data_IF_023037481698
#
_entry.id   IF_023037481698
#
_cell.length_a   1.000
_cell.length_b   1.000
_cell.length_c   1.000
_cell.angle_alpha   90.00
_cell.angle_beta   90.00
_cell.angle_gamma   90.00
#
_symmetry.space_group_name_H-M   'P 1'
#
loop_
_entity.id
_entity.type
_entity.pdbx_description
1 polymer ?
#
# COMPACT_ATOMS: atom_id res chain seq x y z
N UNK A 1 -12.69 -20.03 12.29
CA UNK A 1 -12.97 -19.05 11.28
C UNK A 1 -11.32 -18.15 11.17
N UNK A 2 -10.60 -18.17 9.84
CA UNK A 2 -9.69 -18.02 9.54
C UNK A 2 -9.85 -16.23 9.64
N UNK A 3 -8.64 -15.97 10.81
CA UNK A 3 -8.56 -15.17 10.90
C UNK A 3 -7.77 -13.64 9.55
N UNK A 4 -8.14 -12.74 9.32
CA UNK A 4 -7.70 -12.10 7.88
C UNK A 4 -6.36 -11.39 8.49
N UNK A 5 -5.81 -11.84 8.86
CA UNK A 5 -4.45 -10.86 9.27
C UNK A 5 -3.18 -11.12 7.98
N UNK A 6 -2.79 -10.13 7.79
CA UNK A 6 -2.20 -9.52 6.93
C UNK A 6 -0.61 -9.11 7.53
N UNK A 7 0.78 -9.54 7.04
CA UNK A 7 1.87 -9.26 7.13
C UNK A 7 2.40 -8.43 5.76
N UNK A 8 2.43 -7.76 6.04
CA UNK A 8 2.86 -6.93 4.34
C UNK A 8 4.41 -6.13 4.72
N UNK A 9 5.39 -7.08 3.70
CA UNK A 9 6.46 -6.46 3.68
C UNK A 9 6.35 -5.01 2.03
N UNK A 10 6.60 -3.83 2.45
CA UNK A 10 6.56 -3.02 1.48
C UNK A 10 8.38 -2.90 1.26
N UNK A 11 8.61 -2.46 -0.21
CA UNK A 11 9.86 -2.15 -0.78
C UNK A 11 9.93 -1.19 -1.45
N UNK A 12 10.86 -0.58 -1.18
CA UNK A 12 10.68 1.29 -2.12
C UNK A 12 11.61 2.06 -1.28
N UNK A 13 11.32 3.31 -1.55
CA UNK A 13 10.62 3.93 -3.21
C UNK A 13 11.36 3.47 -4.49
N UNK A 14 10.88 3.11 -4.76
CA UNK A 14 11.05 2.95 -6.63
C UNK A 14 11.15 4.45 -7.07
N UNK A 15 11.44 4.67 -8.04
CA UNK A 15 11.49 5.83 -8.57
C UNK A 15 11.09 5.96 -10.40
N UNK A 16 11.20 4.53 -11.11
CA UNK A 16 10.17 4.12 -12.50
C UNK A 16 10.00 2.96 -11.96
N UNK A 17 8.93 2.55 -13.04
CA UNK A 17 8.34 1.14 -13.39
C UNK A 17 9.79 0.20 -13.81
N UNK A 18 10.86 0.71 -14.84
CA UNK A 18 11.53 -0.15 -14.83
C UNK A 18 12.60 -0.45 -14.00
N UNK A 19 12.77 0.15 -12.65
CA UNK A 19 13.62 -0.06 -11.79
C UNK A 19 12.72 -0.88 -10.68
N UNK A 20 11.35 -0.64 -10.67
CA UNK A 20 10.55 -1.93 -10.23
C UNK A 20 10.53 -3.47 -10.81
N UNK A 21 10.61 -3.39 -12.58
CA UNK A 21 10.57 -4.48 -13.12
C UNK A 21 11.98 -5.05 -13.27
N UNK A 22 13.44 -4.83 -12.77
CA UNK A 22 14.51 -5.19 -12.69
C UNK A 22 14.23 -6.24 -11.28
N UNK A 23 13.86 -5.24 -10.26
CA UNK A 23 14.28 -5.30 -8.71
C UNK A 23 13.08 -6.84 -8.72
N UNK A 24 12.00 -6.76 -8.97
CA UNK A 24 10.69 -7.59 -8.87
C UNK A 24 11.49 -8.73 -9.90
N UNK A 25 12.04 -9.02 -10.85
CA UNK A 25 12.66 -10.23 -11.57
C UNK A 25 13.57 -11.00 -10.66
N UNK A 26 14.20 -10.11 -9.64
CA UNK A 26 15.41 -11.18 -9.19
C UNK A 26 14.92 -11.50 -7.89
N UNK A 27 13.66 -11.48 -7.46
CA UNK A 27 13.11 -11.70 -6.42
C UNK A 27 12.23 -13.12 -6.28
N UNK A 28 12.57 -13.98 -5.40
CA UNK A 28 11.91 -15.05 -5.25
C UNK A 28 10.07 -15.65 -4.39
N UNK A 29 9.85 -14.02 -4.39
CA UNK A 29 8.73 -13.90 -3.91
C UNK A 29 7.49 -12.93 -5.17
N UNK A 30 6.72 -13.10 -4.52
CA UNK A 30 5.42 -12.20 -5.89
C UNK A 30 4.76 -11.15 -4.88
N UNK A 31 5.14 -9.96 -5.36
CA UNK A 31 4.36 -8.28 -4.87
C UNK A 31 2.78 -8.52 -5.39
N UNK A 32 1.82 -8.50 -4.65
CA UNK A 32 0.72 -8.04 -5.03
C UNK A 32 0.01 -6.95 -4.37
N UNK A 33 0.55 -6.32 -3.95
CA UNK A 33 -0.04 -4.67 -3.42
C UNK A 33 1.30 -3.59 -4.14
N UNK A 34 0.77 -2.35 -4.70
CA UNK A 34 1.71 -1.21 -4.35
C UNK A 34 0.89 0.01 -3.60
N UNK A 35 1.54 1.06 -3.43
CA UNK A 35 1.20 2.28 -3.48
C UNK A 35 2.43 3.40 -4.52
N UNK A 36 1.41 4.06 -4.49
CA UNK A 36 2.10 5.30 -5.66
C UNK A 36 1.84 6.62 -4.70
N UNK A 37 2.81 7.76 -5.15
CA UNK A 37 2.56 8.81 -4.11
C UNK A 37 3.60 9.92 -5.46
N UNK A 38 3.30 10.96 -5.39
CA UNK A 38 3.55 12.13 -6.14
C UNK A 38 2.42 13.50 -6.23
N UNK A 39 2.80 13.86 -7.70
CA UNK A 39 1.77 15.46 -7.82
C UNK A 39 1.47 15.06 -9.01
N UNK A 40 -0.04 15.38 -9.46
CA UNK A 40 -0.48 15.69 -10.63
C UNK A 40 0.11 16.15 -11.82
N UNK A 41 0.17 16.53 -12.81
CA UNK A 41 0.71 17.25 -13.67
C UNK A 41 0.42 18.55 -13.59
N UNK A 42 1.06 19.87 -13.46
CA UNK A 42 0.96 21.05 -13.21
C UNK A 42 0.68 21.59 -11.52
N UNK A 43 0.61 20.28 -10.60
CA UNK A 43 0.02 20.31 -9.20
C UNK A 43 0.87 21.40 -8.62
N UNK A 44 1.08 22.29 -8.40
CA UNK A 44 2.27 23.25 -7.49
C UNK A 44 2.33 22.70 -5.64
N UNK A 45 1.36 21.93 -5.16
CA UNK A 45 1.51 21.87 -4.21
C UNK A 45 0.69 20.77 -3.36
N UNK A 46 -0.80 20.07 -4.54
CA UNK A 46 -1.54 18.77 -4.16
C UNK A 46 -1.04 17.71 -4.60
N UNK A 47 -0.86 16.70 -3.58
CA UNK A 47 -0.09 15.43 -3.57
C UNK A 47 -1.22 14.03 -3.90
N UNK A 48 -1.02 13.44 -4.44
CA UNK A 48 -1.95 11.81 -4.48
C UNK A 48 -1.66 10.80 -4.38
N UNK A 49 -2.14 9.74 -3.52
CA UNK A 49 -1.95 8.97 -3.24
C UNK A 49 -2.52 7.86 -3.89
N UNK A 50 -2.08 7.06 -4.31
CA UNK A 50 -2.96 5.48 -5.00
C UNK A 50 -2.65 4.32 -4.11
N UNK A 51 -3.13 3.04 -3.57
CA UNK A 51 -3.20 2.11 -3.41
C UNK A 51 -4.18 1.08 -4.56
N UNK A 52 -2.86 -0.05 -5.21
CA UNK A 52 -3.35 -1.08 -5.94
C UNK A 52 -3.09 -2.66 -5.39
N UNK A 53 -3.80 -3.02 -6.28
CA UNK A 53 -3.53 -4.47 -6.08
C UNK A 53 -3.30 -5.19 -7.78
N UNK A 54 -2.65 -6.26 -7.62
CA UNK A 54 -2.48 -7.47 -8.80
C UNK A 54 -2.29 -8.92 -7.95
N UNK A 55 -2.62 -9.80 -8.89
CA UNK A 55 -2.76 -10.88 -9.12
C UNK A 55 -1.46 -11.57 -10.19
N UNK A 56 -1.07 -10.77 -10.56
CA UNK A 56 0.43 -10.69 -11.81
C UNK A 56 1.72 -9.97 -10.92
N UNK A 57 2.50 -9.73 -11.59
CA UNK A 57 3.41 -8.87 -11.30
C UNK A 57 3.42 -7.36 -11.68
N UNK A 58 3.31 -6.88 -9.89
CA UNK A 58 3.39 -5.06 -10.43
C UNK A 58 3.78 -4.66 -11.76
N UNK A 59 5.22 -5.26 -12.14
CA UNK A 59 5.80 -3.73 -13.21
C UNK A 59 5.07 -4.58 -14.23
N UNK A 60 4.19 -5.51 -14.59
CA UNK A 60 3.15 -5.74 -15.71
C UNK A 60 2.17 -4.67 -15.31
N UNK A 61 1.14 -4.82 -14.24
CA UNK A 61 0.39 -3.81 -13.78
C UNK A 61 0.60 -2.22 -14.36
N UNK A 62 1.72 -2.06 -13.98
CA UNK A 62 1.85 -0.62 -14.04
C UNK A 62 2.60 0.15 -15.47
N UNK A 63 2.14 -1.19 -16.30
CA UNK A 63 2.23 -0.84 -17.74
C UNK A 63 0.58 -1.11 -18.28
N UNK A 64 -0.49 -1.12 -17.64
CA UNK A 64 -1.99 -1.31 -18.56
C UNK A 64 -1.88 -0.38 -18.60
N UNK A 65 -2.86 0.07 -19.73
CA UNK A 65 -3.13 1.19 -20.55
C UNK A 65 -4.80 1.94 -19.46
N UNK A 66 -3.68 3.24 -19.35
CA UNK A 66 -5.17 3.85 -18.24
C UNK A 66 -4.74 4.00 -16.82
N UNK A 67 -3.92 3.40 -16.70
CA UNK A 67 -3.21 2.94 -14.82
C UNK A 67 -3.01 4.63 -14.73
N UNK A 68 -3.52 4.52 -13.43
CA UNK A 68 -3.29 6.11 -12.49
C UNK A 68 -1.85 6.19 -12.23
N UNK A 69 -0.79 5.66 -12.38
CA UNK A 69 0.80 5.76 -12.70
C UNK A 69 0.99 7.11 -13.87
N UNK A 70 0.15 6.92 -14.55
CA UNK A 70 -0.25 8.46 -15.53
C UNK A 70 -0.35 9.92 -15.16
N UNK A 71 -1.15 9.61 -13.73
CA UNK A 71 -1.57 11.14 -13.49
C UNK A 71 -0.81 11.93 -12.32
N UNK A 72 0.27 10.59 -11.89
CA UNK A 72 1.11 11.28 -11.40
C UNK A 72 2.32 11.59 -11.83
N UNK A 73 2.46 12.86 -12.51
CA UNK A 73 3.27 12.70 -13.40
C UNK A 73 4.74 14.02 -12.99
N UNK A 74 4.51 14.42 -12.39
CA UNK A 74 5.56 14.94 -11.05
C UNK A 74 6.31 14.26 -10.18
N UNK A 75 8.14 13.77 -10.31
CA UNK A 75 8.30 13.04 -9.56
C UNK A 75 9.06 13.32 -8.53
N UNK A 76 8.18 13.19 -7.69
CA UNK A 76 8.11 13.16 -5.74
C UNK A 76 8.18 11.27 -6.17
N UNK A 77 7.68 10.83 -7.03
CA UNK A 77 7.54 9.30 -7.19
C UNK A 77 8.06 8.64 -6.69
N UNK A 78 7.24 7.89 -5.51
CA UNK A 78 7.58 6.91 -4.65
C UNK A 78 6.24 5.97 -4.83
N UNK A 79 6.77 4.45 -5.81
CA UNK A 79 6.40 3.73 -5.96
C UNK A 79 6.88 2.63 -4.80
N UNK A 80 5.92 2.20 -4.33
CA UNK A 80 6.42 1.03 -3.13
C UNK A 80 5.45 -0.59 -3.73
N UNK A 81 6.23 -1.94 -3.55
CA UNK A 81 5.61 -2.80 -3.85
C UNK A 81 5.48 -3.64 -2.73
N UNK A 82 4.32 -4.23 -2.13
CA UNK A 82 4.30 -4.84 -1.66
C UNK A 82 3.81 -6.41 -1.33
N UNK A 83 4.91 -7.59 -0.89
CA UNK A 83 4.35 -8.74 -0.44
C UNK A 83 3.48 -9.28 1.15
N UNK A 84 2.63 -9.62 0.71
CA UNK A 84 1.83 -10.80 1.59
C UNK A 84 2.74 -11.85 2.49
N UNK A 85 3.70 -11.39 3.54
CA UNK A 85 4.86 -12.33 3.57
C UNK A 85 3.97 -13.86 4.50
N UNK A 86 3.43 -13.27 5.56
CA UNK A 86 2.62 -14.34 6.29
C UNK A 86 1.85 -15.80 5.14
N UNK A 87 1.34 -14.95 3.35
CA UNK A 87 0.56 -16.07 3.22
C UNK A 87 1.58 -16.28 1.39
N UNK A 88 1.88 -18.02 1.65
CA UNK A 88 2.12 -18.52 0.63
C UNK A 88 1.63 -18.22 -0.48
N UNK A 89 0.65 -18.33 -0.79
CA UNK A 89 0.00 -18.12 -2.27
C UNK A 89 -1.67 -17.11 -1.97
N UNK A 90 -1.27 -16.14 -1.78
CA UNK A 90 -2.51 -15.41 -1.14
C UNK A 90 -3.68 -15.09 -2.75
N UNK A 91 -4.74 -15.71 -2.33
CA UNK A 91 -5.74 -15.48 -3.12
C UNK A 91 -6.41 -14.26 -3.20
N UNK A 92 -6.80 -13.57 -4.69
CA UNK A 92 -7.43 -12.35 -5.00
C UNK A 92 -8.09 -12.16 -3.94
N UNK A 93 -9.33 -12.47 -3.25
CA UNK A 93 -10.14 -12.01 -1.98
C UNK A 93 -9.06 -11.14 -1.13
N UNK A 94 -8.01 -12.66 -0.43
CA UNK A 94 -7.45 -11.63 0.42
C UNK A 94 -6.56 -10.47 0.28
N UNK A 95 -5.96 -10.37 -1.05
CA UNK A 95 -4.97 -8.98 -1.06
C UNK A 95 -6.01 -8.27 -1.68
N UNK A 96 -7.01 -8.36 -1.99
CA UNK A 96 -8.31 -7.20 -2.16
C UNK A 96 -8.61 -6.53 -0.81
N UNK A 97 -8.82 -7.55 0.10
CA UNK A 97 -9.52 -6.93 1.35
C UNK A 97 -7.79 -6.29 2.25
N UNK A 98 -6.57 -7.11 2.22
CA UNK A 98 -5.59 -5.97 2.17
C UNK A 98 -5.00 -4.68 1.78
N UNK A 99 -5.63 -4.60 0.41
CA UNK A 99 -5.46 -3.30 -0.24
C UNK A 99 -6.60 -2.59 0.01
N UNK A 100 -8.33 -2.71 0.25
CA UNK A 100 -8.86 -2.02 0.63
C UNK A 100 -8.94 -1.65 2.39
N UNK A 101 -8.92 -2.13 3.15
CA UNK A 101 -8.07 -1.87 4.34
C UNK A 101 -6.87 -0.78 4.32
N UNK A 102 -5.80 -1.25 3.73
CA UNK A 102 -4.91 0.12 3.04
C UNK A 102 -5.43 1.38 2.98
N UNK A 103 -6.43 1.10 1.91
CA UNK A 103 -7.22 2.42 0.90
C UNK A 103 -7.93 3.47 1.73
N UNK A 104 -8.96 2.47 2.54
CA UNK A 104 -9.54 3.25 3.56
C UNK A 104 -8.72 3.62 4.41
N UNK A 105 -7.42 3.24 5.37
CA UNK A 105 -6.97 3.42 6.21
C UNK A 105 -6.32 5.56 5.37
N UNK A 106 -5.81 4.81 4.62
CA UNK A 106 -5.20 5.69 3.88
C UNK A 106 -5.80 7.41 3.18
N UNK A 107 -7.24 7.21 2.78
CA UNK A 107 -8.22 8.11 2.37
C UNK A 107 -8.89 8.80 3.82
N UNK A 108 -8.86 8.09 5.33
CA UNK A 108 -8.95 8.41 6.42
C UNK A 108 -7.47 9.87 6.74
N UNK A 109 -6.71 9.34 6.50
CA UNK A 109 -5.84 10.45 6.80
C UNK A 109 -5.08 11.10 5.88
N UNK A 110 -5.28 11.08 5.00
CA UNK A 110 -5.00 12.14 3.83
C UNK A 110 -6.08 12.83 2.85
N UNK A 111 -7.47 12.10 3.48
CA UNK A 111 -8.43 12.98 2.61
C UNK A 111 -8.94 12.00 1.51
N UNK A 112 -10.24 11.78 1.28
CA UNK A 112 -10.42 10.71 0.11
C UNK A 112 -10.50 11.92 -0.93
N UNK A 113 -10.06 13.01 -1.22
CA UNK A 113 -10.13 14.29 -2.70
C UNK A 113 -8.66 13.83 -3.08
N UNK A 114 -7.40 13.19 -2.17
CA UNK A 114 -6.22 13.50 -2.18
C UNK A 114 -5.71 12.00 -2.46
N UNK A 115 -6.85 10.99 -2.69
CA UNK A 115 -6.58 9.26 -2.97
C UNK A 115 -7.36 9.08 -4.60
N UNK A 116 -6.29 8.56 -5.36
CA UNK A 116 -6.95 7.82 -6.80
C UNK A 116 -7.81 6.77 -6.93
N UNK A 117 -7.76 6.23 -5.33
CA UNK A 117 -8.92 5.24 -5.48
C UNK A 117 -10.26 5.30 -5.53
N UNK A 118 -10.63 6.06 -6.62
CA UNK A 118 -12.27 6.77 -5.92
C UNK A 118 -13.53 5.79 -5.71
N UNK A 119 -13.43 4.76 -5.72
CA UNK A 119 -14.33 3.97 -5.87
C UNK A 119 -13.90 2.95 -4.35
N UNK A 120 -12.67 2.76 -3.70
CA UNK A 120 -12.71 1.57 -2.43
C UNK A 120 -11.82 2.27 -1.65
N UNK A 121 -12.75 3.92 -1.20
CA UNK A 121 -12.43 3.96 0.43
C UNK A 121 -13.25 3.42 1.65
N UNK A 122 -14.19 2.39 1.43
CA UNK A 122 -14.68 2.39 2.36
C UNK A 122 -14.29 1.10 3.22
N UNK A 123 -14.26 1.05 4.15
CA UNK A 123 -13.67 -0.41 5.30
C UNK A 123 -14.05 -1.24 4.60
N UNK A 124 -14.02 -2.69 5.20
CA UNK A 124 -14.16 -3.98 4.80
C UNK A 124 -15.10 -4.52 5.71
N UNK A 125 -16.38 -5.51 4.89
CA UNK A 125 -17.16 -5.64 6.10
C UNK A 125 -17.00 -7.24 6.55
N UNK A 126 -15.45 -7.00 7.12
CA UNK A 126 -15.22 -8.59 7.72
C UNK A 126 -14.27 -7.41 8.88
N UNK A 127 -13.55 -8.65 9.88
CA UNK A 127 -12.42 -8.22 10.92
C UNK A 127 -11.13 -8.22 10.13
N UNK A 128 -10.09 -7.40 10.06
CA UNK A 128 -9.00 -6.97 9.33
C UNK A 128 -8.06 -6.48 10.36
N UNK A 129 -6.67 -7.43 10.01
CA UNK A 129 -5.81 -6.96 10.89
C UNK A 129 -4.20 -7.15 9.55
N UNK A 130 -3.50 -6.01 9.92
CA UNK A 130 -2.49 -5.51 9.18
C UNK A 130 -1.49 -5.14 9.84
N UNK A 131 -0.20 -5.57 9.55
CA UNK A 131 1.07 -5.46 9.91
C UNK A 131 2.63 -4.63 8.67
N UNK A 132 2.45 -3.88 8.41
CA UNK A 132 3.29 -3.11 7.16
C UNK A 132 4.48 -2.98 8.26
N UNK A 133 5.43 -3.68 7.12
CA UNK A 133 7.06 -3.73 7.78
C UNK A 133 7.34 -2.75 6.45
N UNK A 134 8.77 -2.12 6.37
CA UNK A 134 8.85 -0.86 5.28
C UNK A 134 10.42 -1.52 4.95
N UNK A 135 10.73 -2.12 3.78
CA UNK A 135 12.36 -2.35 3.61
C UNK A 135 12.81 -1.72 2.76
N UNK A 136 13.99 -1.66 2.75
CA UNK A 136 15.11 -0.76 1.39
C UNK A 136 14.78 -1.74 0.42
N UNK A 137 15.24 -1.66 -0.74
CA UNK A 137 15.59 -2.72 -1.94
C UNK A 137 16.48 -3.78 -1.71
N UNK A 138 17.29 -3.40 -0.60
CA UNK A 138 18.41 -4.62 -0.77
C UNK A 138 17.70 -5.71 0.19
N UNK A 139 16.43 -5.61 0.47
CA UNK A 139 15.19 -6.45 0.98
C UNK A 139 16.05 -7.29 2.79
N UNK A 140 17.26 -6.46 2.84
CA UNK A 140 17.65 -7.11 4.48
C UNK A 140 17.58 -5.73 5.37
N UNK A 141 17.86 -4.51 4.99
CA UNK A 141 17.50 -3.26 5.76
C UNK A 141 16.19 -2.82 6.39
N UNK A 142 15.65 -2.55 7.13
CA UNK A 142 14.51 -1.67 7.20
C UNK A 142 14.83 -0.12 7.53
N UNK A 143 13.82 0.56 6.51
CA UNK A 143 13.28 2.15 6.53
C UNK A 143 13.05 2.50 7.93
N UNK A 144 14.49 3.22 8.95
CA UNK A 144 14.33 3.78 10.00
C UNK A 144 13.72 5.25 9.84
N UNK A 145 13.96 6.26 8.66
CA UNK A 145 13.40 7.78 8.57
C UNK A 145 12.78 7.76 7.22
N UNK A 146 11.65 8.27 6.99
CA UNK A 146 10.54 8.17 5.88
C UNK A 146 10.70 9.31 5.57
N UNK A 147 10.33 10.43 4.31
CA UNK A 147 9.73 11.25 4.31
C UNK A 147 8.54 11.29 5.03
N UNK A 148 8.01 12.85 5.43
CA UNK A 148 6.80 12.64 6.05
C UNK A 148 5.56 12.62 4.97
N UNK A 149 5.61 13.23 4.26
CA UNK A 149 4.51 12.76 2.82
C UNK A 149 5.04 11.35 2.03
N UNK A 150 5.54 10.45 2.65
CA UNK A 150 5.71 9.04 1.77
C UNK A 150 4.69 8.16 2.42
N UNK A 151 4.02 7.58 1.30
CA UNK A 151 2.76 6.76 1.86
C UNK A 151 3.54 5.73 3.13
N UNK A 152 4.84 5.20 2.96
CA UNK A 152 5.87 4.86 3.96
C UNK A 152 5.68 5.53 5.77
N UNK A 153 5.65 6.62 5.58
CA UNK A 153 5.66 7.75 6.61
C UNK A 153 3.63 7.64 6.90
N UNK A 154 3.14 7.81 6.13
CA UNK A 154 1.27 8.08 6.24
C UNK A 154 0.81 6.68 6.65
N UNK A 155 0.86 5.75 5.98
CA UNK A 155 0.36 4.26 6.43
C UNK A 155 1.00 3.83 7.58
N UNK A 156 -0.02 3.66 8.62
CA UNK A 156 0.21 3.04 10.26
C UNK A 156 1.27 1.33 9.70
N UNK A 157 2.14 1.47 10.92
CA UNK A 157 2.83 0.41 11.23
C UNK A 157 1.71 -1.10 11.48
N UNK A 158 0.69 -0.95 12.11
CA UNK A 158 -0.70 -1.95 12.32
C UNK A 158 -1.79 -0.97 12.35
N UNK A 159 -2.38 -1.97 11.63
CA UNK A 159 -4.09 -1.43 11.46
C UNK A 159 -4.82 -2.79 11.99
N UNK A 160 -5.84 -2.35 13.01
CA UNK A 160 -6.85 -3.30 13.23
C UNK A 160 -8.07 -2.96 12.99
N UNK A 161 -8.52 -3.68 11.99
CA UNK A 161 -10.75 -3.09 12.09
C UNK A 161 -11.26 -4.14 12.79
N UNK A 162 -12.11 -3.67 13.12
CA UNK A 162 -13.06 -4.56 14.01
C UNK A 162 -14.67 -4.35 13.61
N UNK A 163 -15.15 -4.76 13.09
CA UNK A 163 -16.63 -5.20 13.12
C UNK A 163 -17.80 -5.20 14.63
N UNK A 164 -18.12 -4.40 14.75
CA UNK A 164 -19.23 -5.07 16.34
C UNK A 164 -20.57 -4.77 15.23
N UNK A 165 -21.49 -5.74 16.17
CA UNK A 165 -22.79 -5.58 16.01
C UNK A 165 -23.44 -3.82 15.39
N UNK A 166 -24.55 -4.34 15.27
CA UNK A 166 -25.63 -2.72 14.94
C UNK A 166 -24.46 -1.68 13.73
N UNK A 167 -23.80 -2.31 13.12
CA UNK A 167 -22.88 -1.08 12.04
C UNK A 167 -22.14 0.01 12.84
N UNK A 168 -21.54 -0.84 14.05
CA UNK A 168 -20.74 0.51 14.99
C UNK A 168 -19.39 -0.29 14.27
N UNK A 169 -18.25 0.33 13.70
CA UNK A 169 -16.77 -0.10 12.92
C UNK A 169 -15.98 0.48 13.66
N UNK A 170 -15.10 -0.21 14.45
CA UNK A 170 -13.66 0.26 15.05
C UNK A 170 -12.28 -0.13 14.42
N UNK A 171 -11.77 0.99 14.09
CA UNK A 171 -10.24 1.14 13.18
C UNK A 171 -9.52 1.46 14.60
N UNK A 172 -8.53 0.31 14.83
CA UNK A 172 -7.36 1.31 15.65
C UNK A 172 -5.91 1.22 14.82
N UNK A 173 -5.27 2.00 15.46
CA UNK A 173 -3.92 2.21 14.43
C UNK A 173 -2.58 2.25 15.47
N UNK A 174 -1.92 1.81 15.19
CA UNK A 174 -0.36 2.38 15.61
C UNK A 174 0.64 2.25 14.56
N UNK A 175 1.09 3.69 14.56
CA UNK A 175 1.25 4.48 13.54
C UNK A 175 3.03 4.15 13.08
N UNK A 176 3.94 4.06 14.49
CA UNK A 176 5.39 3.64 14.11
C UNK A 176 5.52 2.88 15.26
N UNK A 177 5.94 1.62 15.01
CA UNK A 177 6.72 0.91 15.98
C UNK A 177 7.91 1.01 16.41
N UNK A 178 8.20 1.07 17.81
CA UNK A 178 9.49 1.24 18.18
C UNK A 178 9.98 0.51 18.67
N UNK A 179 11.44 0.63 18.29
CA UNK A 179 12.57 -0.71 18.75
C UNK A 179 12.90 -0.13 20.15
N UNK A 180 12.82 -1.83 20.98
CA UNK A 180 12.89 -1.69 21.78
C UNK A 180 14.87 -1.60 22.30
#
# INVERSE_FOLDING_TARGET
>A
MEKNVFLIKWYGPFTSQKEVKEWEQEQQFNCSLYLLHGKPKFAKTREKYYCGMSIRNIYKRLQDKGHHIEEIKDRLNSIYVGYLSNLKHPIKCQILLAEKIITASLADIVGEENVLNATNTLFPSENVFVINEWWKKDCESLWKRQPINAPSNIIPDVLTFHIKGNNDNELFVCRKLKRL
#
